data_IF_029251573054
#
_entry.id   IF_029251573054
#
_cell.length_a   1.000
_cell.length_b   1.000
_cell.length_c   1.000
_cell.angle_alpha   90.00
_cell.angle_beta   90.00
_cell.angle_gamma   90.00
#
_symmetry.space_group_name_H-M   'P 1'
#
loop_
_entity.id
_entity.type
_entity.pdbx_description
1 polymer ?
#
# COMPACT_ATOMS: atom_id res chain seq x y z
N UNK A 1 36.17 -37.07 30.44
CA UNK A 1 36.12 -37.31 29.13
C UNK A 1 35.38 -36.34 28.59
N UNK A 2 35.92 -35.36 27.72
CA UNK A 2 35.49 -34.51 27.45
C UNK A 2 35.11 -34.38 25.80
N UNK A 3 33.76 -34.23 25.32
CA UNK A 3 33.07 -34.45 23.89
C UNK A 3 34.13 -33.42 23.24
N UNK A 4 34.97 -33.36 22.34
CA UNK A 4 35.92 -32.41 20.97
C UNK A 4 34.77 -31.81 20.13
N UNK A 5 33.69 -32.26 19.82
CA UNK A 5 33.59 -31.86 18.52
C UNK A 5 31.84 -31.08 18.71
N UNK A 6 32.18 -30.34 19.74
CA UNK A 6 31.16 -28.68 19.31
C UNK A 6 32.10 -28.01 18.60
N UNK A 7 32.06 -27.86 17.25
CA UNK A 7 33.00 -26.97 16.71
C UNK A 7 32.05 -25.32 17.28
N UNK A 8 33.02 -24.27 17.21
CA UNK A 8 31.44 -22.97 17.34
C UNK A 8 31.12 -23.02 16.06
N UNK A 9 29.86 -23.06 15.29
CA UNK A 9 29.29 -22.62 14.17
C UNK A 9 29.49 -21.23 14.09
N UNK A 10 30.87 -20.89 13.06
CA UNK A 10 30.91 -19.82 12.68
C UNK A 10 29.91 -19.00 11.84
N UNK A 11 29.19 -17.97 12.81
CA UNK A 11 28.35 -17.25 12.26
C UNK A 11 28.82 -16.23 10.87
N UNK A 12 28.36 -16.82 9.66
CA UNK A 12 28.70 -16.36 8.35
C UNK A 12 28.28 -14.65 8.27
N UNK A 13 28.97 -13.78 8.57
CA UNK A 13 28.84 -12.59 8.45
C UNK A 13 28.61 -12.43 6.78
N UNK A 14 27.53 -11.98 6.47
CA UNK A 14 27.26 -11.49 4.38
C UNK A 14 27.85 -10.30 4.91
N UNK A 15 28.15 -9.18 4.46
CA UNK A 15 27.98 -7.47 4.37
C UNK A 15 26.41 -7.52 4.20
N UNK A 16 26.19 -6.41 4.49
CA UNK A 16 24.77 -5.34 4.48
C UNK A 16 24.73 -4.59 3.37
N UNK A 17 23.94 -5.33 2.12
CA UNK A 17 23.87 -4.80 0.76
C UNK A 17 22.88 -3.59 0.69
N UNK A 18 23.88 -2.71 0.82
CA UNK A 18 23.41 -1.41 0.71
C UNK A 18 22.50 -0.52 -0.39
N UNK A 19 22.47 -1.39 -1.60
CA UNK A 19 21.13 -1.53 -2.72
C UNK A 19 19.79 -2.34 -2.32
N UNK A 20 20.04 -3.83 -1.84
CA UNK A 20 19.13 -3.93 -1.18
C UNK A 20 18.34 -2.76 -0.03
N UNK A 21 18.73 -2.49 0.90
CA UNK A 21 18.02 -1.19 1.69
C UNK A 21 17.56 -0.20 0.51
N UNK A 22 17.88 0.56 -0.32
CA UNK A 22 17.88 1.36 -1.03
C UNK A 22 16.52 1.04 -2.07
N UNK A 23 16.32 -0.51 -2.45
CA UNK A 23 15.47 -0.87 -3.06
C UNK A 23 14.40 -1.08 -2.05
N UNK A 24 14.28 -1.41 -1.22
CA UNK A 24 13.55 -1.86 -0.17
C UNK A 24 12.65 -0.48 0.39
N UNK A 25 13.55 0.28 0.54
CA UNK A 25 13.32 2.04 0.92
C UNK A 25 11.93 1.96 -0.21
N UNK A 26 12.66 2.14 -1.81
CA UNK A 26 11.46 2.58 -2.46
C UNK A 26 9.97 1.40 -2.75
N UNK A 27 10.17 0.06 -1.72
CA UNK A 27 9.00 -0.43 -1.63
C UNK A 27 7.99 -0.52 -0.80
N UNK A 28 8.72 0.53 0.57
CA UNK A 28 8.09 0.38 1.64
C UNK A 28 7.91 2.28 1.27
N UNK A 29 7.97 2.68 0.44
CA UNK A 29 7.34 4.04 0.20
C UNK A 29 7.67 4.93 1.47
N UNK A 30 6.77 6.14 1.67
CA UNK A 30 6.57 6.99 3.25
C UNK A 30 5.94 6.47 4.27
N UNK A 31 6.68 6.51 5.37
CA UNK A 31 6.36 5.42 6.45
C UNK A 31 5.36 5.89 7.12
N UNK A 32 5.24 7.48 6.67
CA UNK A 32 3.94 7.76 7.38
C UNK A 32 2.67 8.19 6.26
N UNK A 33 2.74 7.60 5.03
CA UNK A 33 1.84 6.85 4.58
C UNK A 33 1.04 6.31 4.65
N UNK A 34 1.62 5.09 5.35
CA UNK A 34 1.02 3.89 5.79
C UNK A 34 2.35 3.03 6.54
N UNK A 35 2.07 3.86 8.19
CA UNK A 35 2.95 3.47 9.52
C UNK A 35 2.79 1.80 9.29
N UNK A 36 1.64 1.16 9.46
CA UNK A 36 1.17 -0.39 9.50
C UNK A 36 1.88 -1.38 8.52
N UNK A 37 1.57 -0.69 7.08
CA UNK A 37 2.46 -1.87 6.38
C UNK A 37 4.00 -1.76 6.38
N UNK A 38 3.73 -0.26 6.61
CA UNK A 38 5.19 0.09 6.67
C UNK A 38 5.94 -0.51 7.85
N UNK A 39 5.85 -0.20 8.69
CA UNK A 39 6.55 -1.19 9.77
C UNK A 39 6.04 -2.86 9.81
N UNK A 40 5.04 -3.50 9.02
CA UNK A 40 5.37 -5.16 9.09
C UNK A 40 6.33 -5.34 8.00
N UNK A 41 6.37 -4.51 6.32
CA UNK A 41 7.45 -4.40 5.73
C UNK A 41 8.53 -4.55 6.40
N UNK A 42 9.45 -3.65 7.52
CA UNK A 42 10.27 -3.32 7.73
C UNK A 42 10.67 -4.47 8.93
N UNK A 43 9.64 -4.70 9.76
CA UNK A 43 9.97 -6.57 10.50
C UNK A 43 9.91 -7.61 9.28
N UNK A 44 9.54 -7.76 8.26
CA UNK A 44 9.83 -8.38 7.32
C UNK A 44 11.73 -8.47 6.76
N UNK A 45 11.67 -7.18 6.49
CA UNK A 45 12.85 -7.08 6.08
C UNK A 45 14.19 -7.16 7.12
N UNK A 46 13.88 -6.90 8.30
CA UNK A 46 15.07 -7.19 9.22
C UNK A 46 14.92 -8.83 9.94
N UNK A 47 13.70 -9.42 9.14
CA UNK A 47 13.65 -10.86 9.59
C UNK A 47 14.24 -11.56 10.95
N UNK A 48 14.66 -13.04 10.75
CA UNK A 48 15.52 -13.00 11.60
C UNK A 48 17.45 -12.91 11.15
N UNK A 49 17.88 -11.82 10.52
CA UNK A 49 18.89 -11.79 9.83
C UNK A 49 19.48 -11.15 11.38
N UNK A 50 20.95 -11.93 11.50
CA UNK A 50 21.55 -11.33 12.96
C UNK A 50 22.44 -10.11 12.28
N UNK A 51 21.76 -8.68 12.42
CA UNK A 51 22.37 -7.67 12.12
C UNK A 51 23.20 -6.80 12.96
N UNK A 52 24.58 -6.66 12.92
CA UNK A 52 25.38 -5.66 14.05
C UNK A 52 24.25 -4.61 14.32
N UNK A 53 24.96 -3.61 15.64
CA UNK A 53 24.52 -2.35 15.69
C UNK A 53 24.87 -1.23 14.60
N UNK A 54 25.88 -1.47 13.95
CA UNK A 54 26.47 -0.52 12.75
C UNK A 54 25.85 -0.49 11.64
N UNK A 55 25.38 -1.70 11.11
CA UNK A 55 24.75 -2.01 10.45
C UNK A 55 22.77 -1.92 10.56
N UNK A 56 22.33 -2.00 10.99
CA UNK A 56 21.14 -1.38 12.14
C UNK A 56 20.56 -0.47 11.78
N UNK A 57 21.77 0.97 12.48
CA UNK A 57 22.14 1.90 12.22
C UNK A 57 21.85 2.77 10.64
N UNK A 58 22.90 1.91 9.91
CA UNK A 58 23.18 1.94 8.23
C UNK A 58 21.43 1.93 7.69
N UNK A 59 20.83 0.65 8.07
CA UNK A 59 19.90 0.57 7.78
C UNK A 59 18.74 1.56 8.03
N UNK A 60 18.45 2.26 8.70
CA UNK A 60 17.88 3.14 9.55
C UNK A 60 18.11 4.20 9.38
N UNK A 61 19.80 5.23 8.65
CA UNK A 61 20.19 5.68 8.45
C UNK A 61 19.31 5.70 6.24
N UNK A 62 19.64 4.72 6.00
CA UNK A 62 19.11 4.73 4.61
C UNK A 62 17.55 4.91 4.44
N UNK A 63 16.88 4.39 5.11
CA UNK A 63 15.28 4.37 5.34
C UNK A 63 14.93 5.54 5.88
N UNK A 64 15.36 5.97 6.68
CA UNK A 64 14.58 7.33 7.25
C UNK A 64 15.33 8.68 7.30
N UNK A 65 14.44 10.07 7.76
CA UNK A 65 15.32 11.40 7.79
C UNK A 65 15.74 11.26 9.44
N UNK A 66 16.99 12.41 9.42
CA UNK A 66 17.79 12.53 10.91
C UNK A 66 16.04 12.46 11.78
N UNK A 67 15.29 13.23 11.32
CA UNK A 67 14.31 13.89 12.43
C UNK A 67 13.12 12.63 12.55
N UNK A 68 12.97 11.74 11.60
CA UNK A 68 12.46 10.89 11.95
C UNK A 68 12.99 9.56 12.59
N UNK A 69 14.34 9.46 12.68
CA UNK A 69 14.70 8.72 13.30
C UNK A 69 15.32 9.19 14.78
N UNK A 70 15.10 10.31 14.78
CA UNK A 70 14.87 11.05 16.50
C UNK A 70 14.11 10.90 16.98
N UNK A 71 12.88 10.50 16.15
CA UNK A 71 10.99 10.93 16.91
C UNK A 71 11.03 9.54 17.22
N UNK A 72 11.30 8.01 15.93
CA UNK A 72 11.43 6.81 16.62
C UNK A 72 11.96 6.61 17.48
N UNK A 73 13.43 7.20 17.54
CA UNK A 73 13.92 6.68 18.68
C UNK A 73 13.42 7.09 20.10
N UNK A 74 13.08 8.43 20.22
CA UNK A 74 12.54 8.85 21.64
C UNK A 74 11.23 8.16 21.73
N UNK A 75 10.44 7.79 20.59
CA UNK A 75 9.05 7.17 20.85
C UNK A 75 9.57 5.66 21.44
N UNK A 76 10.40 4.89 20.69
CA UNK A 76 10.94 3.54 21.37
C UNK A 76 10.79 3.78 22.66
N UNK A 77 12.21 4.46 23.17
CA UNK A 77 12.53 4.98 24.91
C UNK A 77 11.41 5.07 25.43
N UNK A 78 10.44 5.36 25.38
CA UNK A 78 9.27 6.15 26.10
C UNK A 78 8.40 5.15 26.21
N UNK A 79 8.21 3.90 25.01
CA UNK A 79 7.86 2.68 25.16
C UNK A 79 7.86 1.84 25.98
N UNK A 80 9.31 1.67 26.01
CA UNK A 80 10.00 0.34 26.84
C UNK A 80 10.39 0.77 28.19
N UNK A 81 10.42 2.10 28.65
CA UNK A 81 10.31 2.67 29.90
C UNK A 81 9.19 1.95 30.58
N UNK A 82 8.19 2.73 29.86
CA UNK A 82 6.92 2.11 30.43
C UNK A 82 6.43 0.71 30.42
N UNK A 83 6.86 -0.29 29.70
CA UNK A 83 6.61 -1.48 29.56
C UNK A 83 7.55 -2.61 30.07
N UNK A 84 8.87 -2.10 30.17
CA UNK A 84 9.63 -3.19 30.65
C UNK A 84 10.31 -2.81 31.49
N UNK A 85 11.42 -2.07 32.11
CA UNK A 85 12.11 -1.91 33.29
C UNK A 85 12.12 -0.85 33.78
N UNK A 86 11.45 0.04 33.99
CA UNK A 86 11.41 1.55 34.60
C UNK A 86 11.70 2.49 34.03
N UNK A 87 12.16 3.93 34.96
CA UNK A 87 11.86 5.00 34.04
C UNK A 87 13.24 4.79 33.64
N UNK A 88 13.78 5.91 32.62
CA UNK A 88 15.22 6.40 31.99
C UNK A 88 16.34 4.68 32.10
N UNK A 89 15.75 3.93 31.53
CA UNK A 89 16.63 3.10 30.83
C UNK A 89 16.45 2.89 29.55
N UNK A 90 15.80 3.43 28.85
CA UNK A 90 15.94 3.57 27.35
C UNK A 90 17.11 3.75 26.17
N UNK A 91 17.90 4.69 26.95
CA UNK A 91 19.44 5.35 26.53
C UNK A 91 20.42 4.14 26.44
N UNK A 92 20.16 3.33 27.36
CA UNK A 92 21.26 2.21 27.55
C UNK A 92 20.68 0.80 26.43
N UNK A 93 19.35 0.47 26.24
CA UNK A 93 18.70 -0.15 25.35
C UNK A 93 18.66 0.08 23.90
N UNK A 94 18.84 1.58 23.22
CA UNK A 94 19.11 2.21 21.99
C UNK A 94 20.25 2.95 22.32
N UNK A 95 21.46 3.11 22.67
CA UNK A 95 22.42 3.80 22.71
C UNK A 95 22.73 4.50 21.59
N UNK A 96 22.95 6.05 21.46
CA UNK A 96 23.39 6.99 20.78
C UNK A 96 24.40 6.54 19.78
N UNK A 97 25.28 5.97 20.70
CA UNK A 97 26.72 5.52 20.11
C UNK A 97 26.97 4.00 20.21
N UNK A 98 27.96 3.26 19.28
CA UNK A 98 28.15 2.06 19.08
C UNK A 98 28.49 1.49 20.58
N UNK A 99 27.74 0.84 21.21
CA UNK A 99 27.83 0.00 22.46
C UNK A 99 29.10 -0.77 22.57
N UNK A 100 29.53 -1.26 21.47
CA UNK A 100 30.49 -2.43 21.01
C UNK A 100 30.33 -3.66 21.80
N UNK A 101 28.92 -4.08 21.14
CA UNK A 101 28.04 -5.41 21.54
C UNK A 101 28.56 -6.72 20.53
N UNK A 102 29.81 -7.13 21.35
CA UNK A 102 30.59 -8.13 20.44
C UNK A 102 29.75 -9.11 20.15
N UNK A 103 30.08 -10.06 19.80
CA UNK A 103 29.80 -11.82 18.91
C UNK A 103 29.71 -12.58 19.46
N UNK A 104 30.39 -12.41 20.60
CA UNK A 104 30.68 -13.47 21.93
C UNK A 104 29.84 -13.54 23.15
N UNK A 105 29.27 -12.46 23.56
CA UNK A 105 28.65 -12.08 24.38
C UNK A 105 27.18 -12.46 24.08
N UNK A 106 26.27 -13.39 25.32
CA UNK A 106 25.44 -14.35 25.61
C UNK A 106 25.05 -13.31 25.86
N UNK A 107 24.50 -11.71 25.90
CA UNK A 107 23.73 -10.85 25.65
C UNK A 107 23.65 -10.13 24.50
N UNK A 108 24.23 -10.30 23.61
CA UNK A 108 24.19 -9.73 21.73
C UNK A 108 22.12 -10.28 21.32
N UNK A 109 22.26 -11.02 21.94
CA UNK A 109 20.93 -11.70 20.93
C UNK A 109 20.08 -10.76 21.62
N UNK A 110 19.95 -10.98 22.74
CA UNK A 110 18.88 -10.08 23.49
C UNK A 110 18.76 -8.65 23.12
N UNK A 111 19.86 -7.84 23.39
CA UNK A 111 20.19 -6.74 23.01
C UNK A 111 19.90 -6.22 21.56
N UNK A 112 20.07 -7.16 20.26
CA UNK A 112 19.19 -6.98 19.15
C UNK A 112 18.22 -6.93 19.13
N UNK A 113 17.46 -7.91 19.77
CA UNK A 113 15.96 -8.04 19.72
C UNK A 113 14.94 -6.72 20.56
N UNK A 114 16.08 -6.54 21.44
CA UNK A 114 15.50 -5.60 22.59
C UNK A 114 15.30 -4.40 21.31
N UNK A 115 16.54 -3.84 20.92
CA UNK A 115 16.74 -2.81 19.77
C UNK A 115 15.67 -3.06 18.35
N UNK A 116 15.43 -3.67 18.38
CA UNK A 116 14.27 -4.17 17.18
C UNK A 116 13.20 -3.78 17.46
N UNK A 117 12.30 -4.31 18.91
CA UNK A 117 11.39 -3.90 19.28
C UNK A 117 11.21 -2.77 19.76
N UNK A 118 12.14 -2.56 20.05
CA UNK A 118 12.27 -0.89 20.01
C UNK A 118 12.10 0.01 18.80
N UNK A 119 12.53 -0.15 17.71
CA UNK A 119 12.62 0.41 16.64
C UNK A 119 11.05 0.20 16.03
N UNK A 120 10.78 -1.52 16.04
CA UNK A 120 8.79 -1.23 15.58
C UNK A 120 8.29 -0.62 16.52
N UNK A 121 7.73 -0.55 17.50
CA UNK A 121 7.47 0.17 18.91
C UNK A 121 7.76 1.09 18.96
N UNK A 122 8.47 2.01 18.17
CA UNK A 122 9.10 3.63 18.54
C UNK A 122 8.61 4.14 17.12
N UNK A 123 8.23 2.91 15.79
CA UNK A 123 7.66 3.79 14.54
C UNK A 123 5.97 3.94 14.83
N UNK A 124 5.35 2.85 15.94
CA UNK A 124 3.95 2.83 16.29
C UNK A 124 3.30 4.08 17.05
N UNK A 125 4.68 4.70 17.74
CA UNK A 125 4.20 5.61 18.46
C UNK A 125 4.51 7.13 18.27
N UNK A 126 5.28 7.12 17.08
CA UNK A 126 6.03 8.28 16.46
C UNK A 126 4.80 8.78 15.36
N UNK A 127 4.28 7.80 14.77
CA UNK A 127 2.52 8.27 14.24
C UNK A 127 1.83 9.15 15.01
N UNK A 128 1.76 10.47 14.61
CA UNK A 128 1.11 11.68 15.29
C UNK A 128 -0.46 10.98 14.88
N UNK A 129 -0.97 10.19 16.48
CA UNK A 129 -2.18 9.43 16.38
C UNK A 129 -3.38 10.22 15.99
N UNK A 130 -3.31 11.83 16.68
CA UNK A 130 -4.10 12.81 16.85
C UNK A 130 -4.62 13.70 15.53
N UNK A 131 -3.23 13.87 14.76
CA UNK A 131 -3.08 15.10 13.73
C UNK A 131 -3.70 14.63 12.57
N UNK A 132 -3.55 12.96 11.93
CA UNK A 132 -4.16 12.24 10.95
C UNK A 132 -5.64 11.78 11.22
N UNK A 133 -6.29 11.71 13.02
CA UNK A 133 -7.49 11.09 12.46
C UNK A 133 -8.37 11.59 11.45
N UNK A 134 -8.46 13.33 11.92
CA UNK A 134 -9.37 13.79 11.07
C UNK A 134 -9.56 13.77 9.71
N UNK A 135 -8.16 13.28 9.08
CA UNK A 135 -7.99 13.37 7.14
C UNK A 135 -8.00 12.44 7.06
N UNK A 136 -7.88 11.28 8.16
CA UNK A 136 -7.98 9.53 7.13
C UNK A 136 -9.26 9.39 7.59
N UNK A 137 -9.66 9.61 8.22
CA UNK A 137 -11.17 9.09 8.76
C UNK A 137 -12.48 10.49 8.11
N UNK A 138 -11.17 11.40 7.30
CA UNK A 138 -12.49 12.29 6.31
C UNK A 138 -12.42 11.74 5.20
N UNK A 139 -11.92 10.74 4.36
CA UNK A 139 -11.72 9.58 3.21
C UNK A 139 -12.93 9.13 3.46
N UNK A 140 -13.85 9.22 2.82
CA UNK A 140 -14.69 7.92 1.88
C UNK A 140 -14.32 6.95 1.25
N UNK A 141 -15.07 5.65 0.99
CA UNK A 141 -14.71 4.81 -0.20
C UNK A 141 -14.93 5.40 -1.66
N UNK A 142 -13.56 4.67 -2.17
CA UNK A 142 -13.14 5.13 -3.87
C UNK A 142 -15.16 4.93 -4.42
N UNK A 143 -14.78 4.92 -5.58
CA UNK A 143 -15.98 4.92 -7.18
C UNK A 143 -15.46 4.15 -7.14
N UNK A 144 -14.29 3.61 -7.30
CA UNK A 144 -13.87 1.71 -7.99
C UNK A 144 -13.14 1.05 -7.12
N UNK A 145 -13.09 1.16 -5.66
CA UNK A 145 -12.31 0.53 -4.11
C UNK A 145 -13.65 -0.38 -3.69
N UNK A 146 -13.03 -1.74 -3.79
CA UNK A 146 -13.38 -2.62 -3.27
C UNK A 146 -14.13 -2.46 -1.91
N UNK A 147 -15.11 -3.84 -1.69
CA UNK A 147 -15.66 -3.00 -0.50
C UNK A 147 -14.25 -3.65 1.07
N UNK A 148 -13.66 -4.72 0.44
CA UNK A 148 -13.04 -5.35 1.44
C UNK A 148 -11.49 -4.20 1.48
N UNK A 149 -11.03 -4.21 -0.11
CA UNK A 149 -9.94 -2.93 0.57
C UNK A 149 -10.56 -2.20 1.10
N UNK A 150 -11.37 -1.26 1.31
CA UNK A 150 -12.34 -0.24 2.33
C UNK A 150 -12.04 -0.56 3.22
N UNK A 151 -12.68 -1.62 3.50
CA UNK A 151 -12.47 -2.29 4.66
C UNK A 151 -11.36 -2.11 5.57
N UNK A 152 -10.43 -2.74 5.19
CA UNK A 152 -9.07 -3.33 5.50
C UNK A 152 -8.38 -1.71 5.67
N UNK A 153 -8.36 -0.60 4.79
CA UNK A 153 -8.04 0.47 4.71
C UNK A 153 -8.73 1.01 6.42
N UNK A 154 -10.30 1.23 6.33
CA UNK A 154 -10.80 1.95 7.22
C UNK A 154 -10.70 0.98 9.13
N UNK A 155 -10.25 -0.03 8.88
CA UNK A 155 -9.82 -0.84 10.14
C UNK A 155 -7.95 -0.26 10.22
N UNK A 156 -7.62 -0.54 9.56
CA UNK A 156 -5.72 0.27 9.92
C UNK A 156 -5.63 1.36 10.31
N UNK A 157 -7.28 2.84 9.51
CA UNK A 157 -6.75 3.58 9.82
C UNK A 157 -7.51 3.67 11.16
N UNK A 158 -8.54 3.02 11.62
CA UNK A 158 -8.95 3.35 13.46
C UNK A 158 -8.21 2.33 14.16
N UNK A 159 -7.55 1.34 14.20
CA UNK A 159 -6.72 0.89 15.14
C UNK A 159 -5.47 1.58 15.22
N UNK A 160 -4.99 2.63 13.92
CA UNK A 160 -3.93 3.58 14.42
C UNK A 160 -4.24 4.93 15.04
N UNK A 161 -5.42 5.19 14.61
CA UNK A 161 -5.44 6.46 15.36
C UNK A 161 -6.96 6.72 16.06
N UNK A 162 -7.82 5.99 16.23
CA UNK A 162 -8.60 5.91 17.13
C UNK A 162 -8.39 5.96 18.91
N UNK A 163 -7.52 4.99 19.12
CA UNK A 163 -6.71 4.90 20.25
C UNK A 163 -8.06 3.79 21.23
N UNK A 164 -9.07 2.96 20.24
CA UNK A 164 -9.82 2.41 20.43
C UNK A 164 -9.50 0.64 20.55
N UNK A 165 -9.69 -0.27 20.67
CA UNK A 165 -9.34 -1.43 20.24
C UNK A 165 -10.72 -1.85 19.75
N UNK A 166 -10.32 -2.42 18.39
CA UNK A 166 -11.21 -2.95 17.66
C UNK A 166 -11.77 -4.05 18.08
N UNK A 167 -11.31 -4.74 18.83
CA UNK A 167 -11.88 -6.30 19.16
C UNK A 167 -13.03 -6.25 20.60
N UNK A 168 -12.64 -5.12 21.13
CA UNK A 168 -14.05 -4.70 21.89
C UNK A 168 -14.96 -4.47 21.68
N UNK A 169 -16.38 -4.34 22.35
CA UNK A 169 -17.59 -3.81 22.03
C UNK A 169 -17.51 -2.50 21.29
N UNK A 170 -16.82 -1.79 22.19
CA UNK A 170 -17.03 0.05 21.96
C UNK A 170 -16.33 0.01 20.54
N UNK A 171 -14.71 -0.85 20.14
CA UNK A 171 -14.53 -0.78 18.92
C UNK A 171 -15.05 -1.44 17.28
N UNK A 172 -16.03 -2.24 17.90
CA UNK A 172 -16.82 -3.13 17.13
C UNK A 172 -18.06 -1.88 16.19
N UNK A 173 -18.47 -1.22 17.33
CA UNK A 173 -19.24 0.14 17.19
C UNK A 173 -18.64 1.26 16.71
N UNK A 174 -17.75 1.31 16.97
CA UNK A 174 -16.96 2.63 16.12
C UNK A 174 -16.72 2.20 14.62
N UNK A 175 -16.37 0.89 14.31
CA UNK A 175 -16.26 0.32 13.35
C UNK A 175 -17.51 0.30 12.16
N UNK A 176 -18.69 -0.35 13.14
CA UNK A 176 -19.58 -0.08 12.28
C UNK A 176 -19.84 1.32 11.92
N UNK A 177 -20.16 2.58 12.45
CA UNK A 177 -20.53 3.39 12.30
C UNK A 177 -19.61 3.94 11.37
N UNK A 178 -18.26 3.67 10.95
CA UNK A 178 -17.77 4.47 10.29
C UNK A 178 -17.67 3.64 9.04
N UNK A 179 -17.61 2.50 9.09
CA UNK A 179 -18.09 1.57 7.19
C UNK A 179 -19.42 2.41 6.92
N UNK A 180 -20.52 2.55 7.92
CA UNK A 180 -22.05 3.14 6.92
C UNK A 180 -21.64 4.39 6.72
N UNK A 181 -21.15 5.46 7.47
CA UNK A 181 -20.84 6.49 7.26
C UNK A 181 -19.98 7.21 6.41
N UNK A 182 -18.94 6.32 6.17
CA UNK A 182 -18.02 6.38 5.03
C UNK A 182 -17.85 5.73 3.98
N UNK A 183 -19.01 5.02 3.97
CA UNK A 183 -19.20 3.93 2.61
C UNK A 183 -19.63 5.32 0.79
N UNK A 184 -19.24 4.32 0.32
CA UNK A 184 -19.62 5.62 -1.22
C UNK A 184 -21.02 5.77 -1.31
N UNK A 185 -21.64 7.32 -0.95
CA UNK A 185 -22.89 7.65 -1.29
C UNK A 185 -24.04 6.58 -1.74
N UNK A 186 -24.09 5.97 -3.03
CA UNK A 186 -25.08 4.98 -3.25
C UNK A 186 -25.15 3.69 -2.67
N UNK A 187 -24.04 3.43 -1.65
CA UNK A 187 -24.07 2.24 -0.91
C UNK A 187 -24.51 2.63 1.10
N UNK A 188 -24.22 3.82 1.23
CA UNK A 188 -24.52 4.99 2.44
C UNK A 188 -25.76 4.68 2.37
N UNK A 189 -26.37 5.21 1.16
CA UNK A 189 -28.08 6.03 0.96
C UNK A 189 -28.65 4.53 1.45
N UNK A 190 -28.27 2.91 0.87
CA UNK A 190 -28.65 2.22 1.13
C UNK A 190 -28.77 1.22 2.24
N UNK A 191 -27.21 1.92 3.17
CA UNK A 191 -27.39 1.31 4.48
C UNK A 191 -27.57 2.16 5.88
N UNK A 192 -27.77 3.09 5.32
CA UNK A 192 -28.43 3.83 6.59
C UNK A 192 -30.47 3.93 6.48
N UNK A 193 -30.77 3.50 4.88
CA UNK A 193 -31.95 2.94 5.27
C UNK A 193 -32.76 1.50 5.78
N UNK A 194 -31.53 0.48 6.65
CA UNK A 194 -31.58 -0.56 6.75
C UNK A 194 -32.31 -0.32 8.23
N UNK A 195 -33.19 -0.88 8.40
CA UNK A 195 -33.71 -0.79 9.79
C UNK A 195 -33.11 -1.37 10.89
N UNK A 196 -33.15 -0.37 12.00
CA UNK A 196 -32.18 -0.57 13.02
C UNK A 196 -30.15 -0.92 12.22
N UNK A 197 -29.95 -0.65 11.74
CA UNK A 197 -28.78 -0.84 11.00
C UNK A 197 -27.49 -1.14 12.23
N UNK A 198 -27.45 -0.16 13.63
CA UNK A 198 -26.82 -0.30 14.39
C UNK A 198 -26.62 -1.93 15.47
N UNK A 199 -27.94 -1.99 15.06
CA UNK A 199 -27.93 -3.69 16.09
C UNK A 199 -27.43 -4.80 15.17
N UNK A 200 -27.42 -4.63 13.84
CA UNK A 200 -26.48 -5.55 12.93
C UNK A 200 -25.06 -5.73 13.05
N UNK A 201 -24.96 -7.16 12.72
CA UNK A 201 -23.89 -7.27 12.63
C UNK A 201 -22.73 -6.80 11.71
N UNK A 202 -21.52 -6.54 11.54
CA UNK A 202 -20.98 -6.18 10.41
C UNK A 202 -20.92 -7.04 8.88
N UNK A 203 -21.25 -8.25 9.31
CA UNK A 203 -21.10 -8.79 8.26
C UNK A 203 -23.05 -9.05 7.75
N UNK A 204 -23.53 -8.57 7.78
CA UNK A 204 -25.13 -8.13 7.80
C UNK A 204 -24.98 -6.94 6.67
N UNK A 205 -24.03 -5.63 7.34
CA UNK A 205 -24.62 -4.67 6.07
C UNK A 205 -23.39 -4.62 5.26
N UNK A 206 -22.46 -5.46 5.28
CA UNK A 206 -21.20 -5.47 4.13
C UNK A 206 -22.11 -7.03 3.13
N UNK A 207 -22.69 -7.44 3.32
CA UNK A 207 -23.98 -8.39 3.03
C UNK A 207 -24.77 -7.30 1.69
N UNK A 208 -25.36 -6.23 2.49
CA UNK A 208 -26.10 -5.26 2.13
C UNK A 208 -25.69 -4.17 0.73
N UNK A 209 -24.57 -4.14 1.39
CA UNK A 209 -23.48 -3.31 0.36
C UNK A 209 -22.97 -4.06 -1.07
N UNK A 210 -22.89 -5.42 -1.06
CA UNK A 210 -22.44 -6.05 -1.84
C UNK A 210 -23.76 -5.95 -2.44
N UNK A 211 -24.62 -6.25 -2.25
CA UNK A 211 -26.15 -6.76 -3.23
C UNK A 211 -25.98 -4.92 -3.81
N UNK A 212 -25.77 -3.81 -3.35
CA UNK A 212 -25.47 -3.02 -3.86
C UNK A 212 -24.54 -2.59 -4.97
N UNK A 213 -23.40 -3.12 -5.00
CA UNK A 213 -22.33 -2.80 -6.15
C UNK A 213 -22.83 -4.23 -7.10
N UNK A 214 -23.17 -5.38 -7.14
CA UNK A 214 -23.87 -6.22 -8.35
C UNK A 214 -24.38 -5.38 -8.71
N UNK A 215 -25.83 -4.96 -8.62
CA UNK A 215 -26.87 -4.33 -8.82
C UNK A 215 -26.19 -3.09 -9.92
N UNK A 216 -24.97 -2.61 -9.19
CA UNK A 216 -24.65 -1.47 -10.27
C UNK A 216 -23.98 -1.79 -11.80
N UNK A 217 -23.06 -2.84 -11.18
CA UNK A 217 -22.32 -3.64 -12.12
C UNK A 217 -23.25 -4.46 -13.22
N UNK A 218 -24.26 -4.89 -12.89
CA UNK A 218 -25.26 -5.63 -13.65
C UNK A 218 -25.59 -4.45 -14.89
N UNK A 219 -26.29 -2.93 -14.28
CA UNK A 219 -27.03 -2.36 -14.95
C UNK A 219 -25.54 -1.29 -15.57
N UNK A 220 -24.57 -1.54 -15.54
CA UNK A 220 -23.69 -0.94 -16.36
C UNK A 220 -23.20 -1.61 -17.14
N UNK A 221 -23.39 -3.32 -17.07
CA UNK A 221 -22.92 -4.29 -17.72
C UNK A 221 -24.20 -3.91 -19.29
N UNK A 222 -25.50 -3.86 -18.51
CA UNK A 222 -26.55 -3.61 -19.85
C UNK A 222 -26.57 -2.38 -20.41
N UNK A 223 -25.78 -1.41 -19.82
CA UNK A 223 -25.63 -0.17 -21.04
C UNK A 223 -24.56 0.05 -21.48
N UNK A 224 -23.60 -0.75 -21.22
CA UNK A 224 -21.73 -0.54 -21.94
C UNK A 224 -22.85 -1.20 -23.23
N UNK A 225 -23.61 -2.20 -24.15
CA UNK A 225 -23.95 -2.37 -25.43
C UNK A 225 -24.58 -0.95 -26.09
N UNK A 226 -25.80 -0.72 -25.67
CA UNK A 226 -26.19 0.73 -25.92
C UNK A 226 -25.94 1.71 -26.12
N UNK A 227 -24.67 1.94 -25.09
CA UNK A 227 -23.39 3.14 -25.75
C UNK A 227 -23.04 3.22 -26.77
N UNK A 228 -22.04 1.74 -26.71
CA UNK A 228 -21.63 1.16 -28.22
C UNK A 228 -22.07 1.25 -29.55
N UNK A 229 -23.55 0.49 -29.41
CA UNK A 229 -24.56 0.80 -30.19
C UNK A 229 -24.70 1.93 -30.66
N UNK A 230 -24.98 2.95 -30.01
CA UNK A 230 -25.10 4.37 -30.19
C UNK A 230 -23.81 4.84 -30.85
N UNK A 231 -22.76 4.89 -30.29
CA UNK A 231 -21.47 5.55 -30.80
C UNK A 231 -21.12 4.92 -32.14
N UNK A 232 -21.57 3.64 -32.54
CA UNK A 232 -21.38 3.02 -33.81
C UNK A 232 -22.23 3.22 -34.99
N UNK A 233 -23.65 4.00 -34.47
CA UNK A 233 -24.73 4.28 -35.06
C UNK A 233 -24.00 5.88 -35.64
N UNK A 234 -23.48 6.85 -34.94
CA UNK A 234 -23.31 8.05 -34.59
C UNK A 234 -21.90 8.16 -35.69
N UNK A 235 -21.25 7.02 -36.17
CA UNK A 235 -20.33 6.54 -36.75
C UNK A 235 -20.74 6.58 -38.33
N UNK A 236 -21.77 5.80 -38.16
CA UNK A 236 -22.43 5.22 -39.75
C UNK A 236 -23.25 6.63 -40.08
N UNK A 237 -23.80 7.52 -39.05
CA UNK A 237 -24.48 8.63 -39.09
C UNK A 237 -23.73 9.58 -40.52
N UNK A 238 -22.71 9.65 -39.63
CA UNK A 238 -21.46 10.78 -40.06
C UNK A 238 -20.69 10.25 -41.28
N UNK A 239 -20.67 9.15 -41.57
CA UNK A 239 -20.09 8.94 -42.56
C UNK A 239 -21.09 8.26 -43.78
N UNK A 240 -22.55 8.48 -43.78
CA UNK A 240 -23.13 8.53 -44.43
C UNK A 240 -24.14 10.04 -44.69
N UNK A 241 -23.64 10.85 -43.88
CA UNK A 241 -24.21 12.26 -44.35
C UNK A 241 -22.99 13.24 -45.36
N UNK A 242 -21.51 12.47 -44.84
CA UNK A 242 -20.43 12.48 -45.69
C UNK A 242 -20.80 12.01 -47.29
N UNK A 243 -21.19 10.73 -47.62
CA UNK A 243 -21.52 10.14 -48.66
C UNK A 243 -22.82 10.82 -49.42
N UNK A 244 -23.80 11.31 -48.79
CA UNK A 244 -25.20 11.92 -49.22
C UNK A 244 -25.10 13.41 -49.67
N UNK A 245 -23.73 13.88 -48.98
CA UNK A 245 -23.43 14.97 -49.78
C UNK A 245 -22.84 15.47 -51.16
N UNK A 246 -22.62 14.13 -51.48
CA UNK A 246 -21.61 13.85 -53.53
C UNK A 246 -22.36 13.81 -54.25
N UNK A 247 -23.75 14.02 -54.28
CA UNK A 247 -24.75 14.12 -55.45
C UNK A 247 -25.57 15.78 -55.85
N UNK A 248 -24.50 16.47 -55.82
CA UNK A 248 -24.75 17.50 -56.94
C UNK A 248 -23.84 18.63 -57.26
N UNK A 249 -23.32 17.93 -58.16
CA UNK A 249 -22.50 19.08 -58.95
C UNK A 249 -22.05 17.94 -59.97
N UNK A 250 -22.92 18.83 -61.09
CA UNK A 250 -22.92 19.07 -62.79
C UNK A 250 -22.57 20.19 -63.38
N UNK A 251 -21.36 20.56 -63.85
CA UNK A 251 -20.96 21.37 -64.37
C UNK A 251 -20.99 22.89 -64.84
N UNK A 252 -20.45 24.35 -64.39
CA UNK A 252 -19.53 24.53 -65.35
C UNK A 252 -17.91 24.93 -65.00
N UNK A 253 -17.29 25.01 -66.24
CA UNK A 253 -15.86 25.13 -66.55
C UNK A 253 -15.52 26.17 -65.88
N UNK A 254 -14.45 26.59 -65.55
CA UNK A 254 -13.13 27.22 -65.85
C UNK A 254 -11.49 27.23 -65.51
N UNK A 255 -10.75 26.59 -65.83
CA UNK A 255 -9.40 26.36 -64.48
C UNK A 255 -8.58 27.89 -65.38
N UNK A 256 -7.08 27.75 -64.89
CA UNK A 256 -6.53 26.48 -63.72
C UNK A 256 -5.21 27.88 -62.65
N UNK A 257 -5.05 27.36 -61.87
CA UNK A 257 -3.55 27.74 -61.23
C UNK A 257 -3.70 27.06 -60.09
N UNK A 258 -2.30 26.10 -60.11
CA UNK A 258 -1.65 25.42 -58.79
C UNK A 258 -1.61 26.36 -57.72
N UNK A 259 -1.82 26.03 -56.12
CA UNK A 259 -1.72 26.51 -54.91
C UNK A 259 -1.52 25.44 -53.74
N UNK A 260 -0.06 24.74 -53.45
CA UNK A 260 -0.13 23.70 -52.87
C UNK A 260 -0.60 24.40 -51.29
N UNK A 261 -1.13 23.09 -50.38
CA UNK A 261 -1.04 23.09 -49.50
C UNK A 261 -1.40 21.14 -49.02
N UNK A 262 0.00 20.37 -48.84
CA UNK A 262 -0.16 19.39 -48.81
C UNK A 262 -0.08 19.00 -47.00
N UNK A 263 -0.83 18.77 -46.24
CA UNK A 263 -0.83 18.24 -45.00
C UNK A 263 0.79 17.74 -44.30
N UNK A 264 1.10 18.18 -43.41
CA UNK A 264 2.22 17.92 -43.31
C UNK A 264 1.91 17.04 -41.77
N UNK A 265 2.38 15.60 -41.20
CA UNK A 265 2.20 14.63 -40.90
C UNK A 265 2.90 15.30 -39.32
N UNK A 266 1.80 15.09 -37.94
CA UNK A 266 1.93 15.70 -37.05
C UNK A 266 3.02 15.40 -36.06
N UNK A 267 3.05 13.71 -36.05
CA UNK A 267 4.33 13.54 -35.70
C UNK A 267 5.79 13.38 -36.12
N UNK A 268 6.14 13.02 -37.44
CA UNK A 268 7.10 13.03 -37.85
C UNK A 268 6.94 14.26 -38.96
N UNK A 269 6.53 15.87 -38.95
CA UNK A 269 6.27 16.78 -39.43
C UNK A 269 6.79 16.93 -40.97
N UNK A 270 6.87 15.39 -41.32
CA UNK A 270 6.87 15.20 -42.95
C UNK A 270 5.63 15.43 -43.80
N UNK A 271 5.61 15.92 -44.82
CA UNK A 271 5.04 16.24 -45.43
C UNK A 271 4.24 14.87 -46.87
N UNK A 272 2.63 14.89 -47.27
CA UNK A 272 2.28 13.71 -47.82
C UNK A 272 1.80 12.46 -47.11
N UNK A 273 1.59 12.62 -46.06
CA UNK A 273 0.76 11.59 -45.36
C UNK A 273 0.08 12.37 -43.93
N UNK A 274 -0.77 11.46 -42.94
CA UNK A 274 -1.40 12.02 -41.74
C UNK A 274 -0.81 10.81 -40.75
N UNK A 275 -0.65 11.60 -39.58
CA UNK A 275 -0.16 10.87 -38.37
C UNK A 275 -0.57 9.40 -37.97
N UNK A 276 -1.73 8.81 -38.76
CA UNK A 276 -2.47 7.63 -38.72
C UNK A 276 -1.70 6.53 -39.74
N UNK A 277 -0.72 7.14 -40.31
CA UNK A 277 -0.49 6.54 -41.54
C UNK A 277 1.08 6.43 -41.40
N UNK A 278 1.82 7.16 -40.28
CA UNK A 278 3.45 7.41 -40.23
C UNK A 278 3.72 5.59 -39.58
N UNK A 279 4.76 5.46 -40.37
CA UNK A 279 5.60 4.08 -39.99
C UNK A 279 5.93 4.02 -38.77
N UNK A 280 6.62 5.01 -37.83
CA UNK A 280 7.46 5.31 -36.81
C UNK A 280 6.84 4.73 -35.65
N UNK A 281 5.23 4.65 -35.43
CA UNK A 281 4.13 4.56 -34.41
C UNK A 281 4.40 2.54 -34.11
N UNK A 282 5.43 2.42 -34.93
CA UNK A 282 5.15 0.22 -33.94
C UNK A 282 6.61 0.40 -33.82
N UNK A 283 6.83 0.36 -32.37
CA UNK A 283 8.17 -0.39 -31.80
C UNK A 283 7.54 -0.27 -30.34
N UNK A 284 7.06 -1.27 -29.81
CA UNK A 284 6.95 -2.18 -29.10
C UNK A 284 7.59 -2.54 -27.72
N UNK A 285 6.67 -2.46 -26.78
CA UNK A 285 6.54 -3.32 -25.46
C UNK A 285 6.80 -4.74 -25.71
N UNK A 286 7.87 -4.80 -24.63
CA UNK A 286 7.39 -6.20 -24.35
C UNK A 286 7.37 -6.78 -22.91
N UNK A 287 6.29 -6.62 -22.39
CA UNK A 287 6.22 -7.85 -21.14
C UNK A 287 6.59 -9.36 -21.57
N UNK A 288 7.53 -9.93 -21.06
CA UNK A 288 8.18 -11.61 -20.68
C UNK A 288 7.43 -11.59 -19.43
N UNK A 289 6.52 -12.86 -19.39
CA UNK A 289 5.71 -13.81 -18.73
C UNK A 289 7.00 -14.74 -17.77
N UNK A 290 6.96 -14.51 -16.31
CA UNK A 290 7.40 -16.07 -15.75
C UNK A 290 6.46 -16.19 -14.80
N UNK A 291 5.71 -17.23 -14.97
CA UNK A 291 4.57 -18.82 -14.42
C UNK A 291 5.24 -18.97 -12.69
N UNK A 292 4.31 -19.84 -12.11
CA UNK A 292 4.46 -19.75 -10.81
C UNK A 292 5.31 -20.62 -9.81
N UNK A 293 5.43 -20.42 -8.62
CA UNK A 293 6.25 -21.54 -7.72
C UNK A 293 4.91 -21.11 -6.55
N UNK A 294 4.85 -22.41 -6.42
CA UNK A 294 4.12 -22.87 -5.36
C UNK A 294 5.04 -23.15 -4.01
N UNK A 295 4.46 -23.00 -2.81
CA UNK A 295 4.02 -24.05 -1.41
C UNK A 295 5.25 -23.81 -0.80
N UNK A 296 6.07 -23.18 0.32
CA UNK A 296 6.38 -23.81 1.60
C UNK A 296 5.47 -23.19 3.16
N UNK A 297 4.98 -23.60 3.18
CA UNK A 297 4.88 -24.02 4.65
C UNK A 297 4.41 -22.69 5.41
N UNK A 298 3.09 -22.77 5.59
CA UNK A 298 2.41 -23.24 7.18
C UNK A 298 3.48 -23.10 8.36
N UNK A 299 3.56 -22.59 9.15
CA UNK A 299 4.15 -22.39 10.25
C UNK A 299 4.32 -20.61 11.12
N UNK A 300 3.54 -19.48 10.88
CA UNK A 300 3.98 -18.62 11.51
C UNK A 300 2.23 -18.30 13.06
N UNK A 301 1.98 -18.98 12.54
CA UNK A 301 0.53 -18.88 13.61
C UNK A 301 0.99 -19.42 14.92
N UNK A 302 1.88 -19.87 15.21
CA UNK A 302 2.27 -20.95 16.40
C UNK A 302 3.57 -19.97 17.36
N UNK A 303 3.89 -19.05 16.27
CA UNK A 303 5.24 -17.95 16.89
C UNK A 303 4.91 -16.85 17.62
N UNK A 304 3.60 -16.36 17.04
CA UNK A 304 2.99 -15.42 18.24
C UNK A 304 2.36 -15.43 19.45
N UNK A 305 2.15 -16.96 19.34
CA UNK A 305 1.87 -17.32 20.77
C UNK A 305 2.83 -17.08 22.07
N UNK A 306 4.12 -17.16 21.85
CA UNK A 306 5.40 -17.27 22.69
C UNK A 306 5.86 -15.65 23.24
N UNK A 307 5.50 -14.83 22.09
CA UNK A 307 5.96 -13.50 22.63
C UNK A 307 4.90 -12.84 23.83
N UNK A 308 4.02 -13.59 24.02
CA UNK A 308 2.96 -13.22 25.12
C UNK A 308 3.72 -13.77 26.28
N UNK A 309 4.74 -14.01 26.55
CA UNK A 309 5.93 -14.61 27.67
C UNK A 309 6.77 -13.29 28.62
N UNK A 310 6.62 -11.90 28.19
CA UNK A 310 6.75 -10.97 29.27
C UNK A 310 6.09 -10.84 30.53
N UNK A 311 4.93 -11.63 31.08
CA UNK A 311 4.43 -11.81 32.13
C UNK A 311 4.87 -13.35 32.49
N UNK A 312 5.30 -12.75 33.60
CA UNK A 312 5.55 -14.37 34.75
C UNK A 312 6.86 -14.94 34.32
N UNK A 313 7.74 -14.46 35.34
CA UNK A 313 8.88 -14.78 35.97
C UNK A 313 10.25 -14.74 35.16
N UNK A 314 10.97 -14.05 35.52
CA UNK A 314 11.57 -14.35 36.96
C UNK A 314 12.06 -12.72 37.42
#
# INVERSE_FOLDING_TARGET
>A
MANPEQRPIGDVSVPLNTGDVREFKKEMGRLLEDPIGGTEKLDQFLGPNIYTWVELQSILGILFTTEDREMIRHSGMRVWDRECQGPDQGDQEWPMQDPGWNNQNERRGQNMSDLRWMIIRGIWEAVPKGQNIRKVLSEHQGKDESLADWLERLRKALQLYSGVDLDTAAGQVLLKTQFVAKAWGHIRKKLEKVENWQDKGLQELLREAQKVLVRRDEEMQKTKPQILMAAVKETQTTMNTEKRSGKNKQQRKAGPTSGDTRSMCFSCHQKGHLQTSCSTSRVQDPLVFIAPKRDIYKNSVERGSKMRKCFKKI
#
